data_IF_927652870575
#
_entry.id   IF_927652870575
#
_cell.length_a   1.000
_cell.length_b   1.000
_cell.length_c   1.000
_cell.angle_alpha   90.00
_cell.angle_beta   90.00
_cell.angle_gamma   90.00
#
_symmetry.space_group_name_H-M   'P 1'
#
loop_
_entity.id
_entity.type
_entity.pdbx_description
1 polymer ?
#
# COMPACT_ATOMS: atom_id res chain seq x y z
N UNK A 1 38.35 8.81 15.26
CA UNK A 1 38.45 8.07 14.37
C UNK A 1 36.88 8.11 13.13
N UNK A 2 37.14 9.16 12.91
CA UNK A 2 35.67 9.64 12.18
C UNK A 2 35.39 8.96 10.97
N UNK A 3 34.43 7.91 11.18
CA UNK A 3 33.77 7.34 9.49
C UNK A 3 33.07 8.34 8.81
N UNK A 4 33.53 9.11 7.73
CA UNK A 4 32.81 9.83 6.83
C UNK A 4 31.93 8.35 5.87
N UNK A 5 30.49 8.35 6.34
CA UNK A 5 29.67 6.91 5.88
C UNK A 5 29.47 6.67 4.77
N UNK A 6 29.03 7.61 4.30
CA UNK A 6 28.65 8.01 2.88
C UNK A 6 29.87 7.87 1.49
N UNK A 7 30.97 7.66 1.41
CA UNK A 7 31.71 7.39 0.48
C UNK A 7 31.64 5.78 0.35
N UNK A 8 31.28 4.72 0.92
CA UNK A 8 31.02 3.96 0.42
C UNK A 8 29.87 3.29 -0.18
N UNK A 9 28.65 4.03 0.07
CA UNK A 9 27.39 4.18 -0.33
C UNK A 9 27.75 4.95 -1.99
N UNK A 10 28.48 5.82 -2.56
CA UNK A 10 28.77 6.84 -3.67
C UNK A 10 29.61 5.62 -4.29
N UNK A 11 30.58 4.98 -3.71
CA UNK A 11 31.83 4.08 -4.40
C UNK A 11 30.89 3.10 -5.01
N UNK A 12 29.33 2.14 -3.97
CA UNK A 12 28.65 1.18 -5.04
C UNK A 12 28.06 1.68 -6.11
N UNK A 13 27.72 3.01 -5.92
CA UNK A 13 26.32 3.60 -7.15
C UNK A 13 27.72 3.66 -8.18
N UNK A 14 28.77 4.33 -8.03
CA UNK A 14 30.02 4.41 -9.04
C UNK A 14 30.63 3.15 -9.57
N UNK A 15 30.56 1.81 -8.99
CA UNK A 15 31.15 0.63 -9.73
C UNK A 15 29.96 0.07 -10.70
N UNK A 16 28.69 0.09 -10.67
CA UNK A 16 27.65 -0.41 -11.18
C UNK A 16 26.08 0.65 -11.22
N UNK A 17 26.21 1.38 -11.90
CA UNK A 17 25.30 2.09 -12.45
C UNK A 17 24.06 1.50 -12.80
N UNK A 18 24.21 0.50 -13.55
CA UNK A 18 23.16 0.07 -14.61
C UNK A 18 22.06 -1.16 -13.35
N UNK A 19 23.00 -2.11 -12.29
CA UNK A 19 22.15 -2.48 -11.37
C UNK A 19 21.31 -1.23 -9.91
N UNK A 20 22.00 -0.02 -10.39
CA UNK A 20 21.36 0.52 -9.22
C UNK A 20 20.39 1.44 -9.45
N UNK A 21 20.25 1.62 -10.82
CA UNK A 21 18.97 2.22 -11.93
C UNK A 21 17.75 1.25 -11.58
N UNK A 22 18.45 0.19 -11.56
CA UNK A 22 17.18 -0.66 -11.84
C UNK A 22 16.06 -1.10 -10.69
N UNK A 23 17.06 -1.33 -9.53
CA UNK A 23 16.51 -1.48 -8.17
C UNK A 23 15.97 -0.20 -7.94
N UNK A 24 16.33 1.12 -7.89
CA UNK A 24 16.26 2.58 -7.80
C UNK A 24 14.70 2.79 -8.10
N UNK A 25 14.61 2.08 -9.61
CA UNK A 25 13.37 2.62 -10.57
C UNK A 25 12.25 1.66 -9.86
N UNK A 26 12.67 0.30 -9.76
CA UNK A 26 11.89 -0.88 -9.32
C UNK A 26 10.91 -0.27 -7.93
N UNK A 27 11.68 -0.19 -6.62
CA UNK A 27 11.25 0.84 -5.63
C UNK A 27 9.95 2.34 -5.95
N UNK A 28 10.90 2.99 -6.77
CA UNK A 28 10.43 4.25 -7.10
C UNK A 28 8.74 3.42 -7.56
N UNK A 29 8.63 2.92 -8.81
CA UNK A 29 6.85 2.12 -9.15
C UNK A 29 6.49 1.48 -8.00
N UNK A 30 7.25 0.74 -6.84
CA UNK A 30 6.44 0.28 -6.11
C UNK A 30 6.12 1.35 -5.05
N UNK A 31 6.90 2.35 -4.86
CA UNK A 31 6.17 3.61 -3.97
C UNK A 31 4.96 4.52 -4.10
N UNK A 32 5.24 4.64 -5.30
CA UNK A 32 4.21 5.31 -6.41
C UNK A 32 2.63 4.25 -6.37
N UNK A 33 2.91 3.41 -6.16
CA UNK A 33 1.62 2.12 -6.81
C UNK A 33 0.56 2.90 -5.16
N UNK A 34 1.65 2.25 -3.99
CA UNK A 34 1.23 2.06 -2.98
C UNK A 34 0.31 3.56 -2.29
N UNK A 35 1.11 4.82 -2.54
CA UNK A 35 0.88 5.87 -2.79
C UNK A 35 -0.46 6.94 -3.62
N UNK A 36 -0.50 5.65 -4.64
CA UNK A 36 -1.50 5.75 -5.55
C UNK A 36 -3.03 5.29 -5.16
N UNK A 37 -3.02 4.07 -4.32
CA UNK A 37 -3.51 3.22 -3.59
C UNK A 37 -4.10 4.01 -2.13
N UNK A 38 -3.42 4.60 -1.61
CA UNK A 38 -3.67 5.37 -0.48
C UNK A 38 -4.53 6.80 -0.88
N UNK A 39 -4.09 7.48 -1.80
CA UNK A 39 -4.50 9.12 -2.32
C UNK A 39 -5.95 8.30 -2.77
N UNK A 40 -6.14 6.94 -3.15
CA UNK A 40 -7.84 6.64 -3.61
C UNK A 40 -8.58 6.70 -2.51
N UNK A 41 -7.95 5.58 -1.55
CA UNK A 41 -8.42 4.99 -0.44
C UNK A 41 -8.88 6.52 0.36
N UNK A 42 -7.93 7.54 0.56
CA UNK A 42 -8.45 8.67 1.11
C UNK A 42 -9.72 9.87 0.30
N UNK A 43 -9.08 9.56 -1.43
CA UNK A 43 -10.52 10.12 -1.86
C UNK A 43 -11.88 9.45 -1.97
N UNK A 44 -11.44 8.58 -1.19
CA UNK A 44 -12.79 7.34 -1.67
C UNK A 44 -13.63 7.81 -0.34
N UNK A 45 -13.02 7.62 1.24
CA UNK A 45 -13.22 7.64 2.31
C UNK A 45 -13.85 9.29 2.65
N UNK A 46 -13.12 10.19 1.81
CA UNK A 46 -13.39 11.83 1.82
C UNK A 46 -14.42 12.31 0.78
N UNK A 47 -14.58 11.63 -0.11
CA UNK A 47 -15.78 11.94 -1.29
C UNK A 47 -16.70 10.98 -1.23
N UNK A 48 -16.90 10.39 -0.08
CA UNK A 48 -18.40 10.17 0.44
C UNK A 48 -19.42 10.96 0.35
N UNK A 49 -19.90 11.56 -1.05
CA UNK A 49 -20.82 12.44 -1.45
C UNK A 49 -22.50 11.64 -1.51
N UNK A 50 -23.42 11.51 -0.56
CA UNK A 50 -23.97 10.86 -0.32
C UNK A 50 -25.05 10.27 -1.56
N UNK A 51 -24.95 9.35 -2.18
CA UNK A 51 -25.37 8.55 -3.18
C UNK A 51 -26.65 8.78 -3.73
N UNK A 52 -27.20 9.67 -4.27
CA UNK A 52 -28.38 9.84 -3.78
C UNK A 52 -29.59 8.33 -4.56
N UNK A 53 -29.08 7.83 -5.40
CA UNK A 53 -29.51 6.61 -5.28
C UNK A 53 -29.74 5.84 -3.89
N UNK A 54 -29.07 5.78 -2.97
CA UNK A 54 -29.01 5.30 -1.85
C UNK A 54 -29.36 6.04 -0.56
N UNK A 55 -29.83 7.34 -0.82
CA UNK A 55 -30.38 7.98 -0.04
C UNK A 55 -31.34 8.15 1.13
N UNK A 56 -32.63 6.94 0.64
CA UNK A 56 -33.45 6.61 1.14
C UNK A 56 -33.10 5.25 2.17
N UNK A 57 -31.95 5.08 1.89
CA UNK A 57 -31.28 3.22 2.78
C UNK A 57 -30.47 3.77 3.45
N UNK A 58 -31.12 3.23 5.00
CA UNK A 58 -30.17 3.76 5.87
C UNK A 58 -28.69 3.08 6.41
N UNK A 59 -28.25 2.19 5.49
CA UNK A 59 -27.12 1.54 5.75
C UNK A 59 -26.66 0.64 4.48
N UNK A 60 -25.80 0.92 3.79
CA UNK A 60 -25.48 0.27 2.75
C UNK A 60 -24.19 -0.89 3.12
N UNK A 61 -23.10 -0.15 3.76
CA UNK A 61 -22.15 -1.17 4.69
C UNK A 61 -21.61 -1.06 5.67
N UNK A 62 -22.37 -1.07 6.96
CA UNK A 62 -22.40 -1.59 7.96
C UNK A 62 -22.09 -2.51 8.20
N UNK A 63 -21.39 -3.31 8.38
CA UNK A 63 -21.79 -4.66 8.34
C UNK A 63 -20.30 -4.98 9.25
N UNK A 64 -21.26 -6.09 10.11
CA UNK A 64 -20.56 -6.66 11.12
C UNK A 64 -18.97 -7.54 11.03
N UNK A 65 -17.75 -7.15 11.41
CA UNK A 65 -16.72 -7.42 10.95
C UNK A 65 -16.35 -9.02 11.34
N UNK A 66 -17.25 -9.48 12.35
CA UNK A 66 -16.70 -10.50 12.56
C UNK A 66 -17.40 -12.21 11.78
N UNK A 67 -16.24 -12.46 10.91
CA UNK A 67 -16.51 -13.95 10.07
C UNK A 67 -16.18 -15.04 11.54
N UNK A 68 -17.39 -15.48 12.33
CA UNK A 68 -16.97 -16.40 12.87
C UNK A 68 -16.93 -18.11 11.65
N UNK A 69 -15.97 -18.57 11.59
CA UNK A 69 -14.98 -19.33 11.12
C UNK A 69 -15.45 -20.66 12.32
N UNK A 70 -16.70 -21.32 12.15
CA UNK A 70 -17.00 -22.27 12.38
C UNK A 70 -15.95 -23.44 11.39
N UNK A 71 -14.56 -23.66 11.47
CA UNK A 71 -13.96 -24.76 11.00
C UNK A 71 -14.61 -26.14 11.77
N UNK A 72 -15.42 -27.08 10.92
CA UNK A 72 -16.03 -28.21 10.91
C UNK A 72 -14.86 -28.95 11.02
N UNK A 73 -14.86 -29.40 11.78
CA UNK A 73 -13.39 -30.12 12.19
C UNK A 73 -13.78 -31.45 11.33
N UNK A 74 -12.94 -31.53 10.38
CA UNK A 74 -13.12 -32.98 9.73
C UNK A 74 -12.68 -34.27 10.57
N UNK A 75 -13.15 -34.89 10.76
CA UNK A 75 -13.48 -36.25 11.49
C UNK A 75 -14.69 -37.15 10.61
N UNK A 76 -14.09 -37.77 9.68
CA UNK A 76 -14.50 -39.01 8.87
C UNK A 76 -13.31 -39.92 8.37
#
# INVERSE_FOLDING_TARGET
MSLKPNGLARAAVRFKPASFAGTFVALLMSALIVAACGVLLETGIRASVPAERYANAPVVAAADQSARVVADTVDG
#
